data_IF_561940404795
#
_entry.id   IF_561940404795
#
_cell.length_a   1.000
_cell.length_b   1.000
_cell.length_c   1.000
_cell.angle_alpha   90.00
_cell.angle_beta   90.00
_cell.angle_gamma   90.00
#
_symmetry.space_group_name_H-M   'P 1'
#
loop_
_entity.id
_entity.type
_entity.pdbx_description
1 polymer ?
#
# COMPACT_ATOMS: atom_id res chain seq x y z
N UNK A 1 -0.34 2.96 20.48
CA UNK A 1 -1.98 3.11 20.09
C UNK A 1 -2.71 3.77 18.34
N UNK A 2 -2.20 4.75 18.04
CA UNK A 2 -3.00 4.98 16.74
C UNK A 2 -2.64 4.17 15.64
N UNK A 3 -1.41 3.66 15.46
CA UNK A 3 -0.81 2.36 14.52
C UNK A 3 -1.81 1.34 14.44
N UNK A 4 -2.26 0.63 15.58
CA UNK A 4 -2.79 -0.25 15.85
C UNK A 4 -3.99 0.63 15.30
N UNK A 5 -4.66 1.16 15.70
CA UNK A 5 -6.02 1.16 15.70
C UNK A 5 -6.35 1.55 13.93
N UNK A 6 -5.57 2.02 13.47
CA UNK A 6 -5.25 2.03 11.83
C UNK A 6 -4.89 1.06 11.36
N UNK A 7 -4.21 0.02 11.62
CA UNK A 7 -4.17 -1.67 10.54
C UNK A 7 -5.54 -1.73 11.20
N UNK A 8 -6.47 -2.09 12.00
CA UNK A 8 -7.25 -2.51 12.55
C UNK A 8 -8.87 -2.36 11.62
N UNK A 9 -8.53 -0.96 11.55
CA UNK A 9 -9.81 -0.23 10.61
C UNK A 9 -9.42 -0.13 9.58
N UNK A 10 -8.20 -0.19 8.50
CA UNK A 10 -7.95 -0.39 7.06
C UNK A 10 -8.26 -1.88 7.02
N UNK A 11 -7.51 -2.92 7.79
CA UNK A 11 -8.18 -4.37 7.98
C UNK A 11 -9.33 -4.67 7.43
N UNK A 12 -10.31 -4.08 8.32
CA UNK A 12 -11.83 -4.03 8.64
C UNK A 12 -12.54 -3.69 7.58
N UNK A 13 -12.14 -2.21 6.90
CA UNK A 13 -12.64 -1.81 5.74
C UNK A 13 -11.75 -2.54 4.32
N UNK A 14 -11.01 -3.60 4.16
CA UNK A 14 -10.57 -3.85 3.15
C UNK A 14 -10.96 -5.54 3.57
N UNK A 15 -11.41 -5.75 4.48
CA UNK A 15 -12.18 -7.53 4.25
C UNK A 15 -13.71 -7.17 4.41
N UNK A 16 -13.82 -6.16 4.42
CA UNK A 16 -15.45 -5.60 4.36
C UNK A 16 -15.18 -5.21 2.32
N UNK A 17 -15.03 -4.70 1.96
CA UNK A 17 -14.72 -4.71 0.44
C UNK A 17 -14.78 -6.15 -0.33
N UNK A 18 -13.86 -6.24 0.46
CA UNK A 18 -13.53 -7.73 -0.39
C UNK A 18 -14.83 -8.86 -0.03
N UNK A 19 -15.14 -8.84 1.37
CA UNK A 19 -16.40 -9.41 1.10
C UNK A 19 -17.49 -9.67 0.17
N UNK A 20 -17.92 -8.45 0.35
CA UNK A 20 -19.23 -7.87 -1.32
C UNK A 20 -18.66 -8.05 -2.61
N UNK A 21 -17.38 -8.04 -2.80
CA UNK A 21 -16.65 -8.60 -4.08
C UNK A 21 -16.85 -10.11 -4.14
N UNK A 22 -16.45 -10.97 -2.97
CA UNK A 22 -16.69 -12.35 -2.95
C UNK A 22 -18.20 -12.57 -3.40
N UNK A 23 -18.96 -11.73 -2.32
CA UNK A 23 -20.50 -12.12 -2.34
C UNK A 23 -20.99 -11.96 -3.55
N UNK A 24 -20.67 -10.87 -4.81
CA UNK A 24 -21.64 -10.86 -6.19
C UNK A 24 -20.67 -11.48 -6.83
N UNK A 25 -20.28 -12.75 -6.58
CA UNK A 25 -19.86 -13.88 -7.77
C UNK A 25 -20.14 -15.30 -6.77
N UNK A 26 -21.62 -15.45 -7.52
CA UNK A 26 -22.04 -16.75 -6.83
C UNK A 26 -21.53 -18.18 -6.72
N UNK A 27 -20.98 -18.65 -7.71
CA UNK A 27 -20.22 -19.86 -7.77
C UNK A 27 -18.88 -19.68 -6.98
N UNK A 28 -18.15 -18.24 -6.62
CA UNK A 28 -16.85 -18.27 -6.27
C UNK A 28 -17.48 -18.55 -5.01
N UNK A 29 -18.48 -17.62 -3.83
CA UNK A 29 -18.75 -17.94 -2.74
C UNK A 29 -19.02 -18.89 -2.58
N UNK A 30 -19.80 -19.41 -2.94
CA UNK A 30 -20.45 -20.88 -2.81
C UNK A 30 -18.92 -21.92 -2.52
N UNK A 31 -18.06 -21.89 -3.52
CA UNK A 31 -16.96 -22.80 -3.21
C UNK A 31 -16.03 -21.74 -1.91
N UNK A 32 -16.06 -20.91 -1.87
CA UNK A 32 -14.90 -20.13 -0.81
C UNK A 32 -15.79 -21.39 0.56
N UNK A 33 -17.22 -20.95 0.76
CA UNK A 33 -17.94 -21.41 2.24
C UNK A 33 -17.69 -22.67 2.24
N UNK A 34 -18.07 -23.63 1.29
CA UNK A 34 -17.79 -25.12 0.93
C UNK A 34 -16.43 -25.22 1.67
N UNK A 35 -15.09 -24.57 1.33
CA UNK A 35 -14.24 -25.31 1.71
C UNK A 35 -14.05 -24.79 3.21
N UNK A 36 -13.94 -23.45 3.47
CA UNK A 36 -14.27 -23.24 4.85
C UNK A 36 -14.52 -24.16 5.93
N UNK A 37 -16.15 -24.73 5.58
CA UNK A 37 -16.95 -25.75 6.17
C UNK A 37 -15.74 -26.99 6.05
N UNK A 38 -15.30 -27.50 5.14
CA UNK A 38 -13.98 -28.70 5.35
C UNK A 38 -13.23 -28.36 5.91
N UNK A 39 -12.30 -27.25 5.80
CA UNK A 39 -10.99 -27.07 7.03
C UNK A 39 -11.50 -27.10 8.07
N UNK A 40 -12.63 -26.14 8.06
CA UNK A 40 -12.59 -26.07 9.69
C UNK A 40 -13.85 -27.28 10.37
N UNK A 41 -14.37 -27.73 9.40
CA UNK A 41 -15.16 -29.08 10.55
C UNK A 41 -16.34 -28.84 10.86
N UNK A 42 -16.41 -27.49 10.49
CA UNK A 42 -17.97 -26.79 11.19
C UNK A 42 -18.69 -25.99 10.15
N UNK A 43 -19.85 -26.70 10.31
CA UNK A 43 -21.27 -25.76 9.33
C UNK A 43 -21.40 -24.05 9.46
N UNK A 44 -21.30 -23.75 8.92
CA UNK A 44 -22.11 -21.87 8.94
C UNK A 44 -23.76 -22.31 8.91
N UNK A 45 -24.18 -21.40 10.19
CA UNK A 45 -25.44 -21.81 10.83
C UNK A 45 -26.61 -21.17 10.16
N UNK A 46 -26.63 -20.93 8.66
CA UNK A 46 -27.32 -20.64 7.44
C UNK A 46 -27.05 -20.81 6.51
N UNK A 47 -28.02 -20.48 5.38
CA UNK A 47 -27.85 -21.23 4.09
C UNK A 47 -26.86 -20.43 3.53
N UNK A 48 -25.87 -20.64 2.39
CA UNK A 48 -25.10 -20.36 1.50
C UNK A 48 -25.72 -19.27 0.74
N UNK A 49 -26.57 -18.84 0.62
CA UNK A 49 -27.60 -18.06 -0.06
C UNK A 49 -27.90 -16.95 0.37
N UNK A 50 -28.73 -17.11 1.64
CA UNK A 50 -28.56 -16.41 2.77
C UNK A 50 -28.00 -15.73 3.40
N UNK A 51 -26.04 -15.78 3.81
CA UNK A 51 -25.04 -15.63 3.89
C UNK A 51 -24.53 -14.37 3.04
N UNK A 52 -24.49 -14.98 2.06
CA UNK A 52 -24.08 -14.30 0.40
C UNK A 52 -25.45 -12.78 0.69
N UNK A 53 -26.40 -12.81 0.74
CA UNK A 53 -27.36 -11.45 0.69
C UNK A 53 -26.86 -11.13 2.18
N UNK A 54 -26.49 -11.62 3.00
CA UNK A 54 -26.31 -10.87 4.56
C UNK A 54 -25.30 -10.19 3.90
N UNK A 55 -23.70 -10.47 3.77
CA UNK A 55 -22.97 -9.92 2.97
C UNK A 55 -23.42 -8.58 2.18
N UNK A 56 -23.80 -8.97 0.98
CA UNK A 56 -24.31 -8.22 -0.16
C UNK A 56 -24.50 -7.04 0.51
N UNK A 57 -25.60 -6.92 1.97
CA UNK A 57 -26.42 -6.07 2.49
C UNK A 57 -25.32 -4.88 2.78
N UNK A 58 -24.22 -5.09 3.24
CA UNK A 58 -23.04 -4.37 3.52
C UNK A 58 -23.29 -4.11 5.20
N UNK A 59 -24.41 -4.01 5.72
CA UNK A 59 -25.01 -3.83 7.14
C UNK A 59 -24.50 -4.65 8.13
N UNK A 60 -23.26 -4.60 8.75
CA UNK A 60 -22.25 -5.15 9.92
C UNK A 60 -21.05 -4.50 9.87
N UNK A 61 -20.58 -4.55 10.85
CA UNK A 61 -19.42 -4.08 11.89
C UNK A 61 -18.34 -5.42 11.34
N UNK A 62 -17.22 -5.01 10.84
CA UNK A 62 -15.86 -6.09 11.14
C UNK A 62 -14.97 -5.68 12.23
N UNK A 63 -15.00 -6.39 13.20
CA UNK A 63 -14.13 -6.09 14.69
C UNK A 63 -12.89 -7.33 14.46
N UNK A 64 -11.87 -6.48 14.03
CA UNK A 64 -10.48 -6.79 13.84
C UNK A 64 -10.11 -7.43 15.20
N UNK A 65 -9.54 -8.61 15.84
CA UNK A 65 -8.61 -9.60 16.38
C UNK A 65 -7.42 -8.29 17.02
N UNK A 66 -7.06 -7.85 17.95
CA UNK A 66 -5.57 -7.04 18.17
C UNK A 66 -4.47 -8.09 17.95
N UNK A 67 -4.76 -9.17 17.71
CA UNK A 67 -3.47 -10.45 17.53
C UNK A 67 -3.22 -10.28 16.33
N UNK A 68 -4.18 -9.86 15.15
CA UNK A 68 -3.97 -9.46 13.64
C UNK A 68 -2.91 -8.68 13.30
N UNK A 69 -3.20 -7.26 14.60
CA UNK A 69 -2.11 -5.98 14.22
C UNK A 69 -1.16 -6.71 14.59
N UNK A 70 -0.67 -7.26 15.24
CA UNK A 70 0.56 -8.08 15.83
C UNK A 70 1.81 -8.96 14.72
N UNK A 71 0.33 -9.25 13.92
CA UNK A 71 0.48 -10.78 13.20
C UNK A 71 1.26 -9.43 11.75
N UNK A 72 0.33 -8.86 10.93
CA UNK A 72 0.67 -7.88 10.30
C UNK A 72 2.44 -7.01 10.92
N UNK A 73 2.10 -6.56 11.68
CA UNK A 73 3.75 -5.87 12.45
C UNK A 73 4.78 -7.26 12.22
N UNK A 74 4.70 -8.63 12.72
CA UNK A 74 5.60 -9.51 12.15
C UNK A 74 6.02 -9.95 10.88
N UNK A 75 4.92 -9.21 10.04
CA UNK A 75 5.03 -9.44 8.61
C UNK A 75 6.20 -8.34 8.41
N UNK A 76 6.30 -7.37 8.42
CA UNK A 76 6.95 -6.20 8.24
C UNK A 76 8.88 -7.05 8.09
N UNK A 77 8.96 -8.12 8.71
CA UNK A 77 10.25 -9.03 8.72
C UNK A 77 10.19 -8.98 7.04
N UNK A 78 9.83 -9.75 6.63
CA UNK A 78 9.65 -10.24 5.29
C UNK A 78 9.64 -9.22 3.98
N UNK A 79 9.74 -7.74 4.17
CA UNK A 79 9.76 -6.87 3.72
C UNK A 79 11.50 -5.86 3.85
N UNK A 80 11.85 -6.12 4.19
CA UNK A 80 13.46 -6.60 4.69
C UNK A 80 13.78 -6.82 3.63
N UNK A 81 14.42 -8.21 3.53
CA UNK A 81 14.55 -8.88 2.22
C UNK A 81 14.16 -8.28 0.65
N UNK A 82 13.03 -7.64 0.89
CA UNK A 82 13.10 -7.17 -0.37
C UNK A 82 13.50 -6.02 -0.81
N UNK A 83 13.30 -4.99 0.15
CA UNK A 83 13.95 -3.75 0.15
C UNK A 83 15.55 -3.55 -0.26
N UNK A 84 15.80 -4.78 0.92
CA UNK A 84 17.11 -5.05 0.34
C UNK A 84 17.84 -5.59 -0.72
N UNK A 85 16.83 -6.27 -1.68
CA UNK A 85 17.10 -6.67 -3.07
C UNK A 85 17.22 -5.80 -4.27
N UNK A 86 16.48 -4.56 -3.76
CA UNK A 86 16.49 -3.10 -4.60
C UNK A 86 18.10 -2.62 -4.73
N UNK A 87 18.21 -2.53 -6.04
CA UNK A 87 19.17 -1.43 -6.44
C UNK A 87 19.36 -0.18 -5.69
N UNK A 88 19.77 0.56 -4.74
CA UNK A 88 19.36 1.63 -4.29
C UNK A 88 20.51 3.09 -4.48
N UNK A 89 19.92 3.53 -5.43
CA UNK A 89 19.63 4.98 -6.17
C UNK A 89 20.01 6.03 -4.86
N UNK A 90 20.53 7.27 -4.69
CA UNK A 90 20.49 8.37 -3.96
C UNK A 90 20.72 9.76 -4.91
N UNK A 91 19.39 10.36 -5.37
CA UNK A 91 19.49 11.42 -6.04
C UNK A 91 20.02 12.65 -5.14
N UNK A 92 21.23 13.41 -5.85
CA UNK A 92 21.16 14.71 -5.17
C UNK A 92 20.50 15.81 -5.78
N UNK A 93 19.90 16.53 -5.19
CA UNK A 93 19.13 17.78 -5.55
C UNK A 93 20.89 18.82 -6.29
N UNK A 94 20.64 19.25 -7.54
CA UNK A 94 21.95 19.87 -7.18
C UNK A 94 21.32 21.28 -8.07
N UNK A 95 19.99 21.80 -8.12
CA UNK A 95 19.96 22.71 -8.85
C UNK A 95 18.63 23.72 -8.05
N UNK A 96 18.37 24.77 -8.27
CA UNK A 96 17.20 25.88 -7.31
C UNK A 96 15.78 24.92 -6.75
N UNK A 97 15.80 23.23 -7.04
CA UNK A 97 14.40 22.66 -6.97
C UNK A 97 14.95 21.57 -5.94
N UNK A 98 14.28 21.54 -4.49
CA UNK A 98 14.48 21.18 -3.53
C UNK A 98 13.20 19.77 -3.09
N UNK A 99 13.70 18.91 -2.67
CA UNK A 99 12.42 17.25 -2.89
C UNK A 99 11.60 18.14 -1.56
N UNK A 100 10.39 17.71 -1.51
CA UNK A 100 9.56 17.72 -0.59
C UNK A 100 9.20 16.42 0.02
N UNK A 101 8.60 16.51 1.26
CA UNK A 101 8.31 15.73 1.86
C UNK A 101 6.84 15.50 2.39
N UNK A 102 6.34 14.48 2.89
CA UNK A 102 4.96 14.80 3.65
C UNK A 102 4.44 13.82 4.84
N UNK A 103 3.50 13.67 5.48
CA UNK A 103 3.13 12.93 6.40
C UNK A 103 2.85 11.13 5.51
N UNK A 104 3.26 10.89 5.29
CA UNK A 104 3.38 9.74 4.12
C UNK A 104 4.80 9.84 3.62
N UNK A 105 5.84 9.87 3.49
CA UNK A 105 7.02 9.90 2.61
C UNK A 105 7.40 8.93 1.42
N UNK A 106 7.27 7.76 2.01
CA UNK A 106 7.59 6.57 1.59
C UNK A 106 6.38 6.48 0.37
N UNK A 107 6.84 6.31 -0.74
CA UNK A 107 5.73 5.98 -1.90
C UNK A 107 6.62 4.80 -2.79
N UNK A 108 5.55 3.76 -3.35
CA UNK A 108 6.08 3.06 -4.38
C UNK A 108 4.83 3.46 -5.50
N UNK A 109 5.22 2.75 -6.29
CA UNK A 109 4.69 2.62 -8.39
C UNK A 109 5.01 2.11 -8.75
N UNK A 110 4.41 1.08 -9.42
CA UNK A 110 4.80 0.76 -10.78
C UNK A 110 4.58 1.84 -12.21
N UNK A 111 5.18 2.08 -13.02
CA UNK A 111 4.74 3.07 -13.79
C UNK A 111 4.12 2.33 -15.07
N UNK A 112 3.86 0.73 -15.08
CA UNK A 112 3.13 0.30 -16.16
C UNK A 112 1.69 -0.25 -15.63
N UNK A 113 1.89 -0.05 -14.69
CA UNK A 113 0.14 -0.41 -13.74
C UNK A 113 -0.77 0.28 -14.48
N UNK A 114 -1.56 -0.67 -15.03
CA UNK A 114 -3.31 -0.50 -15.68
C UNK A 114 -4.11 0.81 -14.25
N UNK A 115 -4.06 2.05 -14.19
CA UNK A 115 -4.63 2.40 -13.75
C UNK A 115 -6.18 2.35 -12.94
N UNK A 116 -6.64 1.01 -14.02
CA UNK A 116 -8.25 0.52 -13.63
C UNK A 116 -8.19 -0.75 -13.51
N UNK A 117 -7.18 -1.04 -12.85
CA UNK A 117 -6.77 -2.35 -12.13
C UNK A 117 -7.43 -2.23 -10.61
N UNK A 118 -8.20 -2.87 -10.57
CA UNK A 118 -9.30 -3.13 -8.94
C UNK A 118 -7.67 -3.46 -7.72
N UNK A 119 -6.92 -4.43 -8.20
CA UNK A 119 -5.34 -4.52 -7.37
C UNK A 119 -4.54 -3.37 -7.11
N UNK A 120 -3.82 -2.85 -6.43
CA UNK A 120 -2.77 -2.30 -6.00
C UNK A 120 -1.59 -3.05 -6.50
N UNK A 121 -0.11 -2.06 -6.38
CA UNK A 121 0.76 -2.70 -7.20
C UNK A 121 1.85 -3.68 -5.92
N UNK A 122 2.03 -4.88 -5.94
CA UNK A 122 3.43 -5.08 -5.13
C UNK A 122 4.51 -5.02 -4.65
N UNK A 123 4.87 -5.06 -3.80
CA UNK A 123 7.26 -4.75 -3.69
C UNK A 123 7.87 -5.59 -4.46
N UNK A 124 7.19 -6.64 -4.54
CA UNK A 124 7.99 -7.70 -5.43
C UNK A 124 7.53 -7.48 -6.75
N UNK A 125 6.68 -6.67 -6.97
CA UNK A 125 6.83 -6.07 -8.66
C UNK A 125 8.39 -5.79 -9.07
N UNK A 126 8.96 -6.51 -10.09
CA UNK A 126 9.82 -5.98 -11.27
C UNK A 126 10.20 -4.49 -10.84
N UNK A 127 8.95 -4.01 -12.16
CA UNK A 127 8.53 -2.81 -12.30
C UNK A 127 8.64 -1.66 -10.97
N UNK A 128 8.25 -2.35 -10.00
CA UNK A 128 8.18 -0.86 -8.92
C UNK A 128 9.42 -0.21 -8.77
N UNK A 129 8.97 1.27 -8.70
CA UNK A 129 10.00 2.33 -8.11
C UNK A 129 9.12 2.85 -6.88
N UNK A 130 9.98 2.56 -5.27
CA UNK A 130 10.33 3.05 -4.42
C UNK A 130 11.50 4.04 -4.08
N UNK A 131 10.33 5.33 -3.66
CA UNK A 131 10.69 6.49 -3.53
C UNK A 131 11.02 7.30 -1.55
N UNK A 132 12.04 7.95 -1.71
CA UNK A 132 11.65 7.80 -0.09
C UNK A 132 12.66 9.11 0.40
N UNK A 133 12.01 10.31 0.19
CA UNK A 133 12.77 11.80 0.82
C UNK A 133 13.65 11.71 1.99
N UNK A 134 14.76 11.37 1.84
CA UNK A 134 15.54 11.70 2.79
C UNK A 134 15.77 12.85 3.65
N UNK A 135 16.13 13.83 2.65
CA UNK A 135 16.17 15.46 2.95
C UNK A 135 15.61 16.38 1.82
N UNK A 136 15.87 17.67 2.14
CA UNK A 136 15.61 18.45 0.53
C UNK A 136 16.44 18.45 -0.17
N UNK A 137 17.96 17.91 0.10
CA UNK A 137 18.83 17.59 -0.72
C UNK A 137 18.89 15.83 -1.66
N UNK A 138 18.43 15.18 -0.56
CA UNK A 138 18.44 13.72 -1.15
C UNK A 138 17.70 13.30 -1.26
N UNK A 139 16.97 11.98 -2.30
CA UNK A 139 15.98 11.27 -2.43
C UNK A 139 16.66 9.95 -2.37
N UNK A 140 15.97 8.93 -1.98
CA UNK A 140 16.17 7.42 -2.18
C UNK A 140 15.38 6.88 -3.22
N UNK A 141 15.86 6.38 -4.06
CA UNK A 141 14.86 5.91 -5.00
C UNK A 141 15.60 4.14 -5.07
N UNK A 142 14.37 3.04 -4.63
CA UNK A 142 14.65 1.43 -4.98
C UNK A 142 14.19 1.19 -5.83
N UNK A 143 15.41 0.70 -7.26
CA UNK A 143 14.50 0.06 -8.26
C UNK A 143 15.26 -1.79 -8.35
N UNK A 144 14.00 -2.14 -9.22
CA UNK A 144 15.26 -3.85 -9.30
C UNK A 144 16.21 -3.43 -10.53
N UNK A 145 16.17 -2.29 -11.33
CA UNK A 145 17.40 -2.44 -12.45
C UNK A 145 18.21 -1.86 -11.88
N UNK A 146 18.97 -2.40 -12.69
CA UNK A 146 20.39 -1.93 -12.54
C UNK A 146 20.91 -0.28 -12.64
N UNK A 147 20.44 0.42 -11.69
CA UNK A 147 21.03 2.25 -11.42
C UNK A 147 20.72 2.05 -9.65
N UNK A 148 22.11 2.21 -9.55
CA UNK A 148 22.84 2.06 -7.86
C UNK A 148 23.93 3.23 -7.72
N UNK A 149 24.13 3.96 -6.60
CA UNK A 149 24.97 4.97 -6.42
C UNK A 149 24.47 6.35 -6.43
N UNK A 150 25.39 7.28 -5.98
CA UNK A 150 25.12 8.85 -6.17
C UNK A 150 24.73 9.27 -7.19
N UNK A 151 24.10 10.08 -7.51
CA UNK A 151 23.73 10.86 -8.93
C UNK A 151 23.61 11.80 -8.70
N UNK A 152 23.51 13.19 -9.44
CA UNK A 152 22.48 14.26 -9.75
C UNK A 152 21.16 14.69 -10.43
N UNK A 153 20.53 14.65 -9.68
CA UNK A 153 18.84 14.92 -10.39
C UNK A 153 19.10 16.69 -10.88
N UNK A 154 18.54 16.30 -12.18
CA UNK A 154 18.39 17.60 -12.80
C UNK A 154 16.46 18.42 -12.40
N UNK A 155 16.00 19.18 -12.63
CA UNK A 155 14.97 20.15 -12.42
C UNK A 155 13.70 19.02 -12.94
N UNK A 156 13.58 18.38 -13.77
CA UNK A 156 12.51 17.86 -14.55
C UNK A 156 12.85 16.76 -13.49
N UNK A 157 13.22 16.14 -13.05
CA UNK A 157 13.48 14.53 -12.06
C UNK A 157 12.90 15.14 -10.93
N UNK A 158 13.55 16.07 -10.43
CA UNK A 158 13.04 16.41 -8.56
C UNK A 158 11.48 17.15 -9.05
N UNK A 159 11.23 17.21 -9.81
CA UNK A 159 9.83 17.80 -10.43
C UNK A 159 8.87 15.91 -10.46
N UNK A 160 9.74 15.22 -10.84
CA UNK A 160 8.39 14.03 -10.75
C UNK A 160 8.56 13.38 -9.87
N UNK A 161 9.31 13.20 -8.91
CA UNK A 161 9.37 12.72 -7.58
C UNK A 161 8.90 13.71 -6.32
N UNK A 162 8.93 14.70 -6.37
CA UNK A 162 8.07 15.79 -5.85
C UNK A 162 6.47 15.08 -6.00
N UNK A 163 6.13 15.18 -7.48
CA UNK A 163 4.53 14.90 -7.92
C UNK A 163 4.41 13.48 -7.23
N UNK A 164 5.22 12.32 -7.00
CA UNK A 164 4.65 11.14 -6.46
C UNK A 164 4.63 11.63 -5.05
N UNK A 165 5.40 12.40 -3.87
CA UNK A 165 5.50 12.67 -2.67
C UNK A 165 3.93 13.53 -2.35
N UNK A 166 3.37 14.30 -3.84
CA UNK A 166 1.94 15.16 -3.05
C UNK A 166 0.99 14.36 -3.65
N UNK A 167 0.75 13.03 -4.34
CA UNK A 167 -0.13 12.16 -4.91
C UNK A 167 -0.01 11.58 -3.90
N UNK A 168 0.63 10.57 -2.94
CA UNK A 168 0.83 9.60 -1.81
C UNK A 168 0.78 10.31 -0.26
N UNK A 169 0.58 11.62 -0.17
CA UNK A 169 0.49 12.45 1.09
C UNK A 169 -0.69 11.94 1.78
N UNK A 170 -0.77 11.90 2.63
CA UNK A 170 -2.31 11.71 3.55
C UNK A 170 -2.74 13.04 3.68
N UNK A 171 -2.08 14.08 4.26
CA UNK A 171 -3.19 15.44 5.07
C UNK A 171 -1.61 16.20 4.09
N UNK A 172 -0.81 16.42 4.54
CA UNK A 172 0.19 17.20 4.56
C UNK A 172 1.82 17.16 3.45
N UNK A 173 2.06 17.79 3.12
CA UNK A 173 3.42 17.95 2.19
C UNK A 173 3.87 19.14 3.16
N UNK A 174 5.24 19.30 2.84
CA UNK A 174 6.58 19.97 3.47
C UNK A 174 7.21 20.69 2.85
N UNK A 175 7.38 21.32 2.62
CA UNK A 175 8.63 21.99 1.42
C UNK A 175 9.78 22.73 2.56
N UNK A 176 11.13 22.84 2.09
CA UNK A 176 11.93 23.41 2.92
C UNK A 176 11.33 25.16 2.67
N UNK A 177 11.05 25.65 1.49
CA UNK A 177 10.69 26.58 2.02
C UNK A 177 9.72 27.26 1.70
N UNK A 178 8.85 28.20 2.21
CA UNK A 178 7.67 28.81 2.65
C UNK A 178 7.24 29.18 0.95
N UNK A 179 6.06 28.84 0.43
CA UNK A 179 5.46 29.65 -0.72
C UNK A 179 5.39 31.35 -0.29
N UNK A 180 6.08 32.29 -1.04
CA UNK A 180 5.80 33.37 -0.80
C UNK A 180 4.15 33.94 -1.16
N UNK A 181 3.42 34.32 -0.10
CA UNK A 181 2.04 34.35 -0.14
C UNK A 181 1.56 35.10 -1.65
#
# INVERSE_FOLDING_TARGET
PSYRENIERVAADTIKKLSVIWASHPTGFKSMVEKFERDRGNKIGMSIEKLRKFMLNGQYDITVDPQFSLGMAAMAKHLTPILFSTNWTFWEATDDYKFVTSDNPLSYLDPTHDPRSFYGVGLLNENIEITFPISKDLMFVGIWKKLEGYKKANNKLVKGLNQRTVISALRFVFAPQYSDG
#
